data_IF_267492352651
#
_entry.id   IF_267492352651
#
_cell.length_a   1.000
_cell.length_b   1.000
_cell.length_c   1.000
_cell.angle_alpha   90.00
_cell.angle_beta   90.00
_cell.angle_gamma   90.00
#
_symmetry.space_group_name_H-M   'P 1'
#
loop_
_entity.id
_entity.type
_entity.pdbx_description
1 polymer ?
#
# COMPACT_ATOMS: atom_id res chain seq x y z
N UNK A 1 40.87 -7.20 9.16
CA UNK A 1 40.09 -8.14 7.91
C UNK A 1 39.22 -8.45 8.08
N UNK A 2 38.15 -8.46 9.38
CA UNK A 2 37.73 -9.89 9.10
C UNK A 2 36.35 -9.59 8.81
N UNK A 3 35.71 -8.41 9.03
CA UNK A 3 34.10 -7.70 8.73
C UNK A 3 33.89 -8.10 7.32
N UNK A 4 34.72 -8.22 6.74
CA UNK A 4 34.49 -8.48 4.89
C UNK A 4 34.28 -10.11 5.19
N UNK A 5 35.19 -10.86 5.68
CA UNK A 5 34.97 -12.33 5.77
C UNK A 5 33.52 -12.95 6.29
N UNK A 6 33.22 -11.98 6.69
CA UNK A 6 32.05 -12.58 7.56
C UNK A 6 30.89 -11.96 6.50
N UNK A 7 31.23 -10.83 5.74
CA UNK A 7 30.09 -10.65 4.80
C UNK A 7 29.86 -11.83 3.56
N UNK A 8 31.31 -12.44 2.97
CA UNK A 8 31.24 -13.65 2.25
C UNK A 8 30.40 -14.66 2.48
N UNK A 9 31.01 -15.18 3.82
CA UNK A 9 30.11 -16.43 4.33
C UNK A 9 28.53 -15.75 4.30
N UNK A 10 28.21 -15.47 4.46
CA UNK A 10 26.87 -15.10 4.40
C UNK A 10 25.99 -15.45 2.98
N UNK A 11 26.77 -15.55 2.11
CA UNK A 11 26.42 -16.11 0.46
C UNK A 11 26.37 -17.49 0.81
N UNK A 12 26.61 -18.38 1.75
CA UNK A 12 26.05 -19.75 1.82
C UNK A 12 24.96 -20.10 1.41
N UNK A 13 25.41 -21.74 0.56
CA UNK A 13 24.41 -22.22 -0.51
C UNK A 13 24.05 -23.44 0.62
N UNK A 14 22.99 -24.66 1.27
CA UNK A 14 22.85 -25.38 1.78
C UNK A 14 23.57 -26.68 1.12
N UNK A 15 24.23 -26.90 2.47
CA UNK A 15 25.31 -27.95 2.10
C UNK A 15 27.21 -27.50 2.34
N UNK A 16 27.10 -26.39 2.66
CA UNK A 16 28.75 -26.15 2.96
C UNK A 16 29.11 -26.00 4.80
N UNK A 17 29.12 -26.98 4.85
CA UNK A 17 29.87 -26.52 6.39
C UNK A 17 30.92 -26.29 7.00
N UNK A 18 31.73 -25.80 5.68
CA UNK A 18 32.93 -24.45 5.99
C UNK A 18 32.47 -23.73 6.24
N UNK A 19 31.61 -22.68 5.52
CA UNK A 19 31.11 -21.16 5.80
C UNK A 19 30.14 -21.17 6.70
N UNK A 20 29.32 -22.35 7.07
CA UNK A 20 28.92 -22.67 8.44
C UNK A 20 29.74 -22.27 9.80
N UNK A 21 30.82 -23.15 9.64
CA UNK A 21 31.77 -22.73 10.65
C UNK A 21 32.52 -21.75 10.56
N UNK A 22 32.88 -21.00 9.29
CA UNK A 22 33.09 -19.71 9.44
C UNK A 22 32.31 -18.44 10.02
N UNK A 23 30.72 -18.86 9.64
CA UNK A 23 30.06 -17.84 10.37
C UNK A 23 29.76 -17.55 11.43
N UNK A 24 29.96 -18.83 12.03
CA UNK A 24 30.47 -18.94 13.76
C UNK A 24 31.09 -18.02 14.45
N UNK A 25 32.53 -18.92 13.85
CA UNK A 25 33.18 -18.27 13.84
C UNK A 25 33.81 -16.36 13.90
N UNK A 26 33.69 -16.07 12.44
CA UNK A 26 33.27 -14.69 12.59
C UNK A 26 32.26 -13.96 12.81
N UNK A 27 31.54 -14.49 13.61
CA UNK A 27 30.49 -13.96 14.59
C UNK A 27 30.73 -13.82 16.15
N UNK A 28 31.47 -15.27 16.60
CA UNK A 28 32.45 -14.69 18.06
C UNK A 28 33.13 -13.71 17.85
N UNK A 29 33.98 -13.70 17.05
CA UNK A 29 35.20 -12.91 16.86
C UNK A 29 35.06 -11.33 16.61
N UNK A 30 33.95 -10.70 16.07
CA UNK A 30 33.58 -9.85 15.98
C UNK A 30 32.79 -9.06 16.45
N UNK A 31 31.93 -10.11 17.51
CA UNK A 31 31.59 -9.80 18.60
C UNK A 31 32.24 -8.68 19.77
N UNK A 32 33.50 -9.74 19.51
CA UNK A 32 34.52 -9.65 20.55
C UNK A 32 35.18 -7.76 20.04
N UNK A 33 35.52 -7.87 19.04
CA UNK A 33 35.81 -6.53 18.26
C UNK A 33 35.23 -5.58 18.36
N UNK A 34 33.99 -5.54 18.36
CA UNK A 34 33.16 -4.22 18.76
C UNK A 34 33.54 -3.91 19.95
N UNK A 35 33.30 -4.34 20.95
CA UNK A 35 34.06 -3.32 22.36
C UNK A 35 35.35 -3.04 22.49
N UNK A 36 35.88 -3.61 20.79
CA UNK A 36 37.84 -2.92 21.16
C UNK A 36 37.94 -1.99 20.16
N UNK A 37 36.85 -1.62 19.17
CA UNK A 37 36.99 -0.65 17.78
C UNK A 37 36.41 0.35 18.06
N UNK A 38 37.01 1.44 17.40
CA UNK A 38 36.13 2.93 17.28
C UNK A 38 34.78 3.12 16.87
N UNK A 39 33.59 3.95 17.12
CA UNK A 39 32.53 3.98 16.86
C UNK A 39 32.18 4.08 15.57
N UNK A 40 32.99 4.03 14.78
CA UNK A 40 32.37 3.80 13.29
C UNK A 40 32.58 2.63 12.65
N UNK A 41 33.34 1.98 12.74
CA UNK A 41 33.96 0.42 12.89
C UNK A 41 32.89 -0.46 13.65
N UNK A 42 32.75 0.08 14.45
CA UNK A 42 31.73 -0.85 15.61
C UNK A 42 30.36 -0.45 14.70
N UNK A 43 29.97 0.16 14.87
CA UNK A 43 28.87 0.51 13.62
C UNK A 43 28.70 -0.55 12.56
N UNK A 44 29.75 0.11 11.54
CA UNK A 44 29.78 -1.24 10.73
C UNK A 44 29.50 -2.86 11.02
N UNK A 45 30.65 -3.29 12.06
CA UNK A 45 30.45 -4.46 12.74
C UNK A 45 29.16 -5.12 12.93
N UNK A 46 28.24 -4.16 13.87
CA UNK A 46 27.12 -4.24 14.20
C UNK A 46 26.05 -4.73 13.34
N UNK A 47 26.08 -3.93 12.31
CA UNK A 47 25.41 -3.65 11.19
C UNK A 47 25.25 -5.81 10.45
N UNK A 48 27.08 -5.14 9.92
CA UNK A 48 27.13 -6.58 9.19
C UNK A 48 26.50 -8.08 9.98
N UNK A 49 26.83 -7.94 11.58
CA UNK A 49 26.28 -9.09 12.37
C UNK A 49 24.21 -9.03 12.39
N UNK A 50 23.99 -8.49 12.06
CA UNK A 50 22.16 -8.13 12.22
C UNK A 50 21.86 -8.38 10.32
N UNK A 51 22.01 -7.83 9.73
CA UNK A 51 21.90 -7.74 8.20
C UNK A 51 22.80 -7.83 7.46
N UNK A 52 22.59 -8.94 6.36
CA UNK A 52 24.27 -9.51 5.49
C UNK A 52 23.82 -8.08 4.85
N UNK A 53 25.05 -7.48 4.06
CA UNK A 53 24.39 -6.24 3.18
C UNK A 53 23.85 -6.70 1.95
N UNK A 54 23.58 -7.73 1.39
CA UNK A 54 22.69 -7.94 0.40
C UNK A 54 21.81 -9.14 0.91
N UNK A 55 21.42 -9.08 1.79
CA UNK A 55 19.71 -9.52 2.47
C UNK A 55 19.06 -8.21 2.74
N UNK A 56 19.77 -6.93 3.00
CA UNK A 56 19.13 -5.71 3.23
C UNK A 56 18.38 -4.85 1.90
N UNK A 57 17.34 -4.44 2.08
CA UNK A 57 16.70 -3.80 1.08
C UNK A 57 17.76 -2.55 0.39
N UNK A 58 18.59 -2.82 -0.44
CA UNK A 58 19.28 -1.87 -1.39
C UNK A 58 19.34 -0.97 -1.22
N UNK A 59 18.16 0.05 -1.15
CA UNK A 59 17.75 1.44 -0.79
C UNK A 59 17.88 2.07 0.65
N UNK A 60 17.43 1.23 1.68
CA UNK A 60 17.89 1.55 3.01
C UNK A 60 19.36 1.34 3.06
N UNK A 61 19.92 0.34 3.29
CA UNK A 61 21.42 -0.01 2.72
C UNK A 61 22.26 1.28 2.09
N UNK A 62 21.82 2.28 1.37
CA UNK A 62 22.48 2.83 0.64
C UNK A 62 22.22 3.89 0.97
N UNK A 63 21.20 4.69 1.59
CA UNK A 63 20.82 5.98 2.75
C UNK A 63 22.23 5.63 3.68
N UNK A 64 21.72 4.03 4.41
CA UNK A 64 22.84 4.46 5.92
C UNK A 64 24.31 4.46 5.67
N UNK A 65 24.55 4.01 4.48
CA UNK A 65 26.39 3.53 3.65
C UNK A 65 26.63 4.98 4.05
N UNK A 66 25.57 5.91 3.32
CA UNK A 66 26.12 7.46 2.69
C UNK A 66 26.08 8.20 4.21
N UNK A 67 25.53 7.89 5.38
CA UNK A 67 26.02 8.31 6.09
C UNK A 67 27.04 7.78 6.84
N UNK A 68 27.72 6.90 6.73
CA UNK A 68 28.61 5.90 7.39
C UNK A 68 29.56 6.65 6.78
N UNK A 69 29.85 7.23 5.09
CA UNK A 69 30.56 7.32 4.45
C UNK A 69 31.30 9.04 4.77
N UNK A 70 30.19 9.87 4.96
CA UNK A 70 30.29 10.90 5.68
C UNK A 70 30.83 11.00 6.87
N UNK A 71 30.45 9.99 7.59
CA UNK A 71 31.25 10.49 9.51
C UNK A 71 32.82 9.78 8.91
N UNK A 72 33.41 9.27 8.04
CA UNK A 72 34.21 8.12 7.96
C UNK A 72 35.25 9.61 7.58
N UNK A 73 36.54 9.43 9.05
CA UNK A 73 37.53 10.66 9.08
C UNK A 73 38.52 10.23 8.04
N UNK A 74 38.84 9.72 7.15
CA UNK A 74 39.81 8.65 6.05
C UNK A 74 40.27 10.22 4.92
N UNK A 75 41.58 10.26 5.01
CA UNK A 75 41.95 10.84 4.00
C UNK A 75 42.18 10.12 3.02
N UNK A 76 41.25 9.22 2.58
CA UNK A 76 41.59 8.38 1.37
C UNK A 76 39.81 8.45 0.66
N UNK A 77 38.93 9.37 1.50
CA UNK A 77 37.81 9.71 1.14
C UNK A 77 37.45 10.04 -0.21
N UNK A 78 36.80 10.37 -0.94
CA UNK A 78 35.97 10.81 -2.42
C UNK A 78 34.90 11.66 -1.89
N UNK A 79 35.49 13.11 -1.83
CA UNK A 79 33.93 14.24 -1.54
C UNK A 79 33.23 13.91 -3.48
N UNK A 80 34.10 13.78 -4.36
CA UNK A 80 32.59 12.94 -5.09
C UNK A 80 31.89 12.28 -5.52
N UNK A 81 32.28 11.09 -4.92
CA UNK A 81 31.46 10.00 -4.83
C UNK A 81 30.78 10.29 -4.05
N UNK A 82 30.23 10.90 -3.18
CA UNK A 82 29.65 11.43 -1.47
C UNK A 82 28.55 12.01 -2.56
N UNK A 83 29.65 13.20 -2.71
CA UNK A 83 28.26 14.29 -3.44
C UNK A 83 27.61 13.73 -4.66
N UNK A 84 28.13 12.79 -5.55
CA UNK A 84 27.23 11.68 -6.34
C UNK A 84 26.04 11.15 -5.62
N UNK A 85 26.48 10.20 -4.37
CA UNK A 85 26.04 9.46 -4.11
C UNK A 85 24.55 9.89 -3.36
N UNK A 86 24.68 11.48 -3.01
CA UNK A 86 23.74 12.02 -2.40
C UNK A 86 22.93 12.73 -3.24
N UNK A 87 22.82 12.96 -4.46
CA UNK A 87 22.50 13.60 -5.80
C UNK A 87 21.87 12.51 -6.22
N UNK A 88 21.87 11.37 -6.70
CA UNK A 88 21.08 10.31 -7.16
C UNK A 88 20.56 9.66 -6.35
N UNK A 89 20.36 9.52 -5.01
CA UNK A 89 19.44 9.29 -4.14
C UNK A 89 18.60 10.01 -3.56
N UNK A 90 18.83 11.42 -3.89
CA UNK A 90 17.77 12.52 -3.64
C UNK A 90 17.06 12.58 -5.09
N UNK A 91 17.53 12.68 -6.52
CA UNK A 91 16.62 12.18 -7.31
C UNK A 91 15.94 11.09 -7.46
N UNK A 92 16.47 9.64 -7.22
CA UNK A 92 15.42 8.84 -6.95
C UNK A 92 14.60 8.71 -5.81
N UNK A 93 14.58 9.45 -5.02
CA UNK A 93 13.48 9.60 -3.70
C UNK A 93 12.37 10.58 -4.50
N UNK A 94 12.59 11.50 -5.18
CA UNK A 94 11.78 12.68 -5.71
C UNK A 94 10.88 11.84 -6.81
N UNK A 95 11.24 10.22 -7.56
CA UNK A 95 10.98 10.11 -8.37
C UNK A 95 9.92 9.21 -7.94
N UNK A 96 10.45 8.27 -6.69
CA UNK A 96 9.31 7.29 -6.06
C UNK A 96 8.02 8.33 -5.45
N UNK A 97 8.62 9.49 -4.81
CA UNK A 97 7.28 10.46 -4.30
C UNK A 97 6.54 11.24 -5.41
N UNK A 98 6.68 10.83 -6.14
CA UNK A 98 6.07 11.13 -7.64
C UNK A 98 4.87 10.33 -8.06
N UNK A 99 5.68 9.09 -8.01
CA UNK A 99 5.11 7.63 -8.30
C UNK A 99 3.89 7.41 -7.30
N UNK A 100 4.01 7.76 -5.95
CA UNK A 100 3.20 7.71 -4.77
C UNK A 100 1.99 8.29 -5.17
N UNK A 101 2.54 9.88 -5.08
CA UNK A 101 1.35 10.84 -5.18
C UNK A 101 0.58 10.42 -6.60
N UNK A 102 0.84 9.31 -7.78
CA UNK A 102 0.30 9.49 -8.76
C UNK A 102 -0.74 8.19 -8.25
N UNK A 103 -0.37 7.22 -7.61
CA UNK A 103 -1.28 5.89 -7.41
C UNK A 103 -2.16 6.55 -6.23
N UNK A 104 -1.86 6.97 -5.46
CA UNK A 104 -2.77 8.13 -4.26
C UNK A 104 -4.23 8.50 -5.01
N UNK A 105 -4.01 9.56 -5.88
CA UNK A 105 -4.70 10.57 -6.65
C UNK A 105 -5.62 9.20 -7.01
N UNK A 106 -4.87 8.24 -7.47
CA UNK A 106 -5.62 7.52 -9.29
C UNK A 106 -6.08 6.71 -7.80
N UNK A 107 -6.28 6.21 -6.66
CA UNK A 107 -6.90 5.16 -5.47
C UNK A 107 -8.28 5.78 -5.31
N UNK A 108 -8.11 7.42 -5.07
CA UNK A 108 -8.99 8.66 -4.63
C UNK A 108 -9.54 8.56 -5.74
N UNK A 109 -9.63 8.48 -7.07
CA UNK A 109 -10.07 9.02 -8.20
C UNK A 109 -11.30 7.79 -8.59
N UNK A 110 -10.53 6.04 -8.41
CA UNK A 110 -11.57 4.97 -8.13
C UNK A 110 -12.57 5.00 -7.23
N UNK A 111 -12.33 5.57 -5.85
CA UNK A 111 -13.29 5.21 -4.90
C UNK A 111 -14.25 6.23 -4.91
N UNK A 112 -13.92 7.25 -5.43
CA UNK A 112 -15.12 8.26 -5.52
C UNK A 112 -15.81 8.01 -6.59
N UNK A 113 -15.33 7.48 -7.98
CA UNK A 113 -16.18 6.89 -8.67
C UNK A 113 -17.32 5.87 -8.74
N UNK A 114 -16.67 4.87 -7.96
CA UNK A 114 -17.69 3.74 -7.34
C UNK A 114 -18.47 4.11 -6.26
N UNK A 115 -17.94 5.44 -5.34
CA UNK A 115 -19.56 6.30 -4.70
C UNK A 115 -20.13 6.71 -5.70
N UNK A 116 -19.65 7.68 -6.55
CA UNK A 116 -21.35 7.86 -7.48
C UNK A 116 -21.55 7.10 -8.21
N UNK A 117 -21.31 5.96 -8.47
CA UNK A 117 -21.75 5.04 -9.84
C UNK A 117 -22.71 4.80 -8.77
N UNK A 118 -22.34 4.04 -6.98
CA UNK A 118 -23.87 3.78 -6.25
C UNK A 118 -24.96 4.63 -6.12
N UNK A 119 -24.45 5.97 -5.76
CA UNK A 119 -25.62 6.62 -5.61
C UNK A 119 -26.46 6.99 -6.78
N UNK A 120 -25.74 7.01 -7.70
CA UNK A 120 -27.20 6.91 -9.67
C UNK A 120 -27.52 6.11 -9.37
N UNK A 121 -27.05 4.80 -9.05
CA UNK A 121 -28.11 3.44 -8.93
C UNK A 121 -29.28 3.30 -7.82
N UNK A 122 -29.01 3.76 -6.78
CA UNK A 122 -30.03 4.28 -5.41
C UNK A 122 -31.00 5.25 -6.32
N UNK A 123 -30.23 6.36 -6.76
CA UNK A 123 -31.48 7.26 -6.93
C UNK A 123 -32.40 7.12 -8.34
N UNK A 124 -31.90 5.99 -9.30
CA UNK A 124 -32.46 5.16 -10.18
C UNK A 124 -33.56 4.29 -9.62
N UNK A 125 -33.12 3.50 -8.31
CA UNK A 125 -33.98 2.70 -7.87
C UNK A 125 -34.78 3.21 -7.09
N UNK A 126 -35.00 4.27 -6.53
CA UNK A 126 -36.29 5.16 -5.56
C UNK A 126 -36.99 5.78 -6.78
N UNK A 127 -36.54 6.81 -7.92
CA UNK A 127 -37.26 6.50 -8.99
C UNK A 127 -38.42 5.74 -9.56
N UNK A 128 -37.71 4.64 -9.63
CA UNK A 128 -38.65 3.61 -9.76
C UNK A 128 -39.34 3.00 -9.26
N UNK A 129 -39.16 3.36 -7.76
CA UNK A 129 -40.33 2.55 -6.91
C UNK A 129 -40.95 3.55 -6.60
N UNK A 130 -40.71 5.11 -6.81
CA UNK A 130 -41.74 6.24 -6.35
C UNK A 130 -42.63 6.10 -7.91
N UNK A 131 -42.69 6.06 -9.57
CA UNK A 131 -43.48 5.64 -10.34
C UNK A 131 -44.51 4.37 -10.36
N UNK A 132 -44.07 3.32 -9.70
CA UNK A 132 -44.38 2.49 -9.15
C UNK A 132 -46.06 2.05 -8.22
N UNK A 133 -45.39 3.01 -7.48
CA UNK A 133 -46.07 3.67 -6.28
C UNK A 133 -47.42 4.50 -6.90
N UNK A 134 -46.86 5.31 -8.16
CA UNK A 134 -47.95 6.26 -8.26
C UNK A 134 -48.80 5.24 -9.59
N UNK A 135 -48.43 4.75 -10.17
CA UNK A 135 -49.23 3.55 -11.24
C UNK A 135 -50.11 2.64 -10.21
N UNK A 136 -49.74 2.07 -8.94
CA UNK A 136 -50.44 1.26 -8.25
C UNK A 136 -51.76 2.39 -7.24
N UNK A 137 -51.70 3.61 -7.29
CA UNK A 137 -52.51 4.34 -7.41
C UNK A 137 -53.77 4.60 -8.02
N UNK A 138 -53.06 5.04 -9.21
CA UNK A 138 -53.77 4.90 -10.56
C UNK A 138 -54.96 4.20 -10.65
N UNK A 139 -54.04 2.83 -10.62
CA UNK A 139 -55.31 1.71 -11.17
C UNK A 139 -55.77 1.85 -9.83
N UNK A 140 -56.09 1.78 -8.48
CA UNK A 140 -56.78 1.82 -7.62
C UNK A 140 -57.96 2.49 -7.49
N UNK A 141 -57.60 3.89 -8.21
CA UNK A 141 -58.68 4.96 -7.91
C UNK A 141 -59.19 4.80 -9.36
N UNK A 142 -58.79 3.77 -10.79
CA UNK A 142 -59.45 3.19 -11.81
C UNK A 142 -60.77 2.25 -11.15
N UNK A 143 -60.47 1.12 -10.76
CA UNK A 143 -61.43 0.32 -10.59
C UNK A 143 -61.84 0.62 -8.92
N UNK A 144 -61.86 2.21 -7.91
CA UNK A 144 -62.78 2.45 -7.41
C UNK A 144 -63.86 3.18 -8.05
N UNK A 145 -63.66 3.96 -9.64
CA UNK A 145 -64.84 4.19 -10.01
C UNK A 145 -65.17 3.48 -11.38
N UNK A 146 -64.81 2.30 -11.51
CA UNK A 146 -65.48 1.50 -12.18
C UNK A 146 -66.70 0.73 -10.95
N UNK A 147 -66.16 0.62 -9.84
CA UNK A 147 -67.02 0.55 -8.93
C UNK A 147 -68.31 1.15 -8.46
N UNK A 148 -68.25 2.73 -8.33
CA UNK A 148 -69.27 3.74 -8.19
C UNK A 148 -69.82 3.71 -9.65
N UNK A 149 -69.85 3.40 -10.69
CA UNK A 149 -70.21 3.09 -12.33
C UNK A 149 -71.47 1.67 -12.08
N UNK A 150 -70.39 1.11 -11.26
CA UNK A 150 -71.61 -0.45 -11.03
C UNK A 150 -72.63 -0.10 -10.35
N UNK A 151 -72.27 0.31 -9.08
CA UNK A 151 -73.29 0.56 -7.69
C UNK A 151 -74.45 1.91 -8.79
N UNK A 152 -73.94 2.51 -9.56
CA UNK A 152 -74.91 3.38 -9.77
C UNK A 152 -75.87 2.34 -11.19
N UNK A 153 -75.62 2.08 -12.05
CA UNK A 153 -75.96 1.00 -13.09
C UNK A 153 -77.20 -0.04 -11.67
N UNK A 154 -76.42 -0.56 -10.79
CA UNK A 154 -77.53 -1.32 -9.46
C UNK A 154 -78.75 -0.67 -9.51
N UNK A 155 -78.35 0.72 -8.95
CA UNK A 155 -79.08 1.53 -8.43
C UNK A 155 -80.44 2.04 -9.85
N UNK A 156 -79.71 2.20 -10.58
CA UNK A 156 -80.86 2.22 -11.60
C UNK A 156 -81.65 1.48 -12.21
N UNK A 157 -81.21 0.01 -12.14
CA UNK A 157 -82.04 -1.64 -12.23
C UNK A 157 -83.14 -1.26 -11.27
N UNK A 158 -82.66 -1.13 -10.39
CA UNK A 158 -83.75 -1.12 -8.82
C UNK A 158 -84.90 0.10 -8.84
N UNK A 159 -84.73 1.70 -9.62
CA UNK A 159 -85.40 2.35 -9.37
C UNK A 159 -86.83 2.06 -11.06
N UNK A 160 -86.19 0.94 -11.32
CA UNK A 160 -86.97 0.56 -12.78
C UNK A 160 -87.52 -0.37 -12.48
N UNK A 161 -88.23 -1.20 -11.16
CA UNK A 161 -88.84 -2.18 -11.35
C UNK A 161 -89.89 -1.56 -9.75
N UNK A 162 -91.05 -1.40 -9.90
CA UNK A 162 -91.38 -1.36 -8.60
C UNK A 162 -92.03 -2.81 -8.42
#
# INVERSE_FOLDING_TARGET
>A
MDYKYSSASQLRIHGEDILDEALDFTRVHLKSLVDKTGPHLAKQITKALEVPLHKGIPRLEAFNYISIYEDQEDDSKNDTLLSFAKLDFNRLQLLHQQEIGHVTRSHGGFVTSKRRRRRSRMRRRRRRRRRMRVCDLQKKKEKEKEKEKEKEKEECRHKKNP
#
